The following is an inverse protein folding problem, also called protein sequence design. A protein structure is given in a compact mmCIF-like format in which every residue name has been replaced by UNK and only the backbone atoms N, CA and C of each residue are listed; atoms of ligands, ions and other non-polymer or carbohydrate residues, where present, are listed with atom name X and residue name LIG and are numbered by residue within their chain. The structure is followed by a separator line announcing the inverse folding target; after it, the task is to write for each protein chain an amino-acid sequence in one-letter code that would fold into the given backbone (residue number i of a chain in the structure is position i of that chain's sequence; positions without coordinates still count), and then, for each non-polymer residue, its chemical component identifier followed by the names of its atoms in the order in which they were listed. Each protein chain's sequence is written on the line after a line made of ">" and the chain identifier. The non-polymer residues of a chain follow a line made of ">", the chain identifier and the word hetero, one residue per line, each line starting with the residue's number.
data_IF_673116440581
#
_entry.id   IF_673116440581
#
_cell.length_a   1.000
_cell.length_b   1.000
_cell.length_c   1.000
_cell.angle_alpha   90.00
_cell.angle_beta   90.00
_cell.angle_gamma   90.00
#
_symmetry.space_group_name_H-M   'P 1'
#
loop_
_entity.id
_entity.type
_entity.pdbx_description
1 polymer ?
#
# COMPACT_ATOMS: atom_id res chain seq x y z
N UNK A 1 -33.61 0.41 28.83
CA UNK A 1 -33.29 0.71 27.21
C UNK A 1 -32.48 1.63 26.95
N UNK A 2 -33.01 3.16 27.14
CA UNK A 2 -32.22 4.39 26.24
C UNK A 2 -31.18 4.65 27.43
N UNK A 3 -31.10 4.23 28.49
CA UNK A 3 -29.52 4.49 29.24
C UNK A 3 -28.29 4.51 28.56
N UNK A 4 -28.21 3.47 27.72
CA UNK A 4 -27.27 3.06 27.03
C UNK A 4 -26.79 3.12 26.00
N UNK A 5 -27.83 4.06 25.24
CA UNK A 5 -27.84 4.65 23.93
C UNK A 5 -27.04 5.45 24.57
N UNK A 6 -25.80 5.78 22.83
CA UNK A 6 -24.97 7.08 22.82
C UNK A 6 -26.44 8.22 22.26
N UNK A 7 -25.00 9.59 22.70
CA UNK A 7 -25.63 10.77 21.85
C UNK A 7 -26.44 10.71 20.59
N UNK A 8 -25.69 10.19 19.95
CA UNK A 8 -25.81 9.92 18.28
C UNK A 8 -27.17 9.49 18.36
N UNK A 9 -27.69 7.53 18.67
CA UNK A 9 -28.28 7.13 18.64
C UNK A 9 -29.85 7.81 18.86
N UNK A 10 -29.78 8.48 20.18
CA UNK A 10 -30.76 9.39 20.94
C UNK A 10 -31.51 10.11 19.96
N UNK A 11 -30.69 10.59 19.38
CA UNK A 11 -30.97 11.91 18.34
C UNK A 11 -31.36 11.37 17.06
N UNK A 12 -31.30 10.42 16.86
CA UNK A 12 -31.88 9.22 15.50
C UNK A 12 -33.18 9.16 16.26
N UNK A 13 -33.15 8.46 17.06
CA UNK A 13 -34.72 8.08 17.28
C UNK A 13 -35.38 9.10 17.89
N UNK A 14 -35.19 9.73 18.34
CA UNK A 14 -35.77 11.42 18.41
C UNK A 14 -36.79 11.91 17.24
N UNK A 15 -35.64 12.00 16.34
CA UNK A 15 -35.83 12.47 15.13
C UNK A 15 -37.00 11.39 14.27
N UNK A 16 -36.94 10.14 14.79
CA UNK A 16 -37.51 9.34 13.67
C UNK A 16 -38.99 8.76 14.66
N UNK A 17 -38.97 9.27 16.16
CA UNK A 17 -40.13 9.50 16.75
C UNK A 17 -40.62 11.00 16.35
N UNK A 18 -40.50 11.95 15.18
CA UNK A 18 -40.85 12.92 15.41
C UNK A 18 -40.68 14.35 16.13
N UNK A 19 -40.09 14.04 16.75
CA UNK A 19 -39.72 14.68 18.60
C UNK A 19 -38.64 16.39 17.94
N UNK A 20 -38.99 17.20 18.19
CA UNK A 20 -38.22 18.22 18.18
C UNK A 20 -37.38 18.47 19.50
N UNK A 21 -35.91 18.63 18.64
CA UNK A 21 -34.49 18.85 19.90
C UNK A 21 -33.79 19.80 19.96
N UNK A 22 -33.03 20.19 20.42
CA UNK A 22 -32.33 21.31 20.37
C UNK A 22 -30.78 20.98 20.04
N UNK A 23 -29.93 21.07 19.17
CA UNK A 23 -28.90 20.64 18.89
C UNK A 23 -27.89 20.50 19.90
N UNK A 24 -27.74 21.23 21.01
CA UNK A 24 -26.99 21.46 22.08
C UNK A 24 -27.44 19.91 23.15
N UNK A 25 -28.91 19.65 23.02
CA UNK A 25 -29.45 18.87 24.24
C UNK A 25 -28.61 17.86 24.64
N UNK A 26 -28.75 17.50 26.26
CA UNK A 26 -27.68 16.93 26.79
C UNK A 26 -28.41 15.30 26.24
N UNK A 27 -27.71 14.12 26.62
CA UNK A 27 -28.22 12.76 26.67
C UNK A 27 -29.68 12.66 27.91
N UNK A 28 -29.41 13.00 28.89
CA UNK A 28 -30.07 13.10 30.00
C UNK A 28 -31.71 13.49 29.32
N UNK A 29 -31.54 15.03 28.73
CA UNK A 29 -32.45 15.99 27.81
C UNK A 29 -33.22 14.95 26.71
N UNK A 30 -32.80 14.33 26.20
CA UNK A 30 -32.88 13.57 25.48
C UNK A 30 -33.79 12.02 25.78
N UNK A 31 -33.27 11.51 26.64
CA UNK A 31 -34.27 10.25 27.54
C UNK A 31 -35.13 11.08 27.87
N UNK A 32 -35.20 11.58 28.48
CA UNK A 32 -36.29 12.55 29.20
C UNK A 32 -37.34 12.69 28.53
N UNK A 33 -36.91 13.65 27.13
CA UNK A 33 -38.15 14.21 26.36
C UNK A 33 -38.72 12.39 25.15
N UNK A 34 -37.82 11.76 24.57
CA UNK A 34 -38.25 10.22 24.14
C UNK A 34 -39.33 9.56 25.28
N UNK A 35 -38.75 9.84 26.78
CA UNK A 35 -39.79 9.16 27.98
C UNK A 35 -41.26 9.58 27.75
N UNK A 36 -41.22 10.54 27.70
CA UNK A 36 -42.14 11.56 27.99
C UNK A 36 -42.98 11.53 26.92
N UNK A 37 -42.77 11.24 25.69
CA UNK A 37 -43.37 10.94 24.16
C UNK A 37 -44.57 10.05 24.39
N UNK A 38 -45.59 10.53 23.39
CA UNK A 38 -46.92 9.36 23.48
C UNK A 38 -46.41 7.96 22.76
N UNK A 39 -44.99 8.22 22.03
CA UNK A 39 -45.02 6.91 21.46
C UNK A 39 -44.31 5.86 22.72
N UNK A 40 -43.65 6.80 23.49
CA UNK A 40 -42.95 5.59 24.54
C UNK A 40 -44.54 5.11 25.23
N UNK A 41 -45.04 6.36 25.88
CA UNK A 41 -46.35 5.68 26.73
C UNK A 41 -47.12 4.63 26.18
N UNK A 42 -47.57 4.86 24.95
CA UNK A 42 -48.66 3.98 24.05
C UNK A 42 -48.26 2.44 24.00
N UNK A 43 -46.76 2.48 23.27
CA UNK A 43 -46.03 1.26 22.66
C UNK A 43 -44.38 1.39 23.08
N UNK A 44 -44.07 0.95 24.19
CA UNK A 44 -42.60 0.47 24.76
C UNK A 44 -41.93 -0.15 23.75
N UNK A 45 -42.73 -1.33 23.28
CA UNK A 45 -41.98 -2.67 22.21
C UNK A 45 -41.80 -1.80 21.17
N UNK A 46 -42.83 -0.95 20.57
CA UNK A 46 -41.97 -0.11 19.44
C UNK A 46 -41.12 0.86 19.59
N UNK A 47 -40.54 1.23 20.86
CA UNK A 47 -39.42 2.54 20.59
C UNK A 47 -38.09 1.27 21.12
N UNK A 48 -38.54 0.06 21.80
CA UNK A 48 -37.30 -0.68 21.87
C UNK A 48 -36.65 -1.55 20.48
N UNK A 49 -37.65 -1.55 19.96
CA UNK A 49 -37.17 -2.30 18.58
C UNK A 49 -36.82 -1.23 17.94
N UNK A 50 -37.27 0.16 17.65
CA UNK A 50 -36.42 1.31 17.20
C UNK A 50 -35.35 1.56 17.86
N UNK A 51 -35.28 1.25 19.06
CA UNK A 51 -33.52 1.58 19.79
C UNK A 51 -32.60 0.54 19.28
N UNK A 52 -33.39 -0.75 19.31
CA UNK A 52 -32.44 -2.03 18.72
C UNK A 52 -32.38 -1.76 17.36
N UNK A 53 -32.92 -1.36 16.30
CA UNK A 53 -32.77 -1.34 14.77
C UNK A 53 -31.19 -0.12 14.84
N UNK A 54 -31.75 0.99 14.97
CA UNK A 54 -30.90 2.13 15.23
C UNK A 54 -29.26 1.58 15.65
N UNK A 55 -29.08 0.51 16.91
CA UNK A 55 -27.92 0.38 17.51
C UNK A 55 -27.08 -0.78 16.45
N UNK A 56 -28.51 -1.39 16.17
CA UNK A 56 -28.14 -2.75 15.36
C UNK A 56 -27.17 -2.01 13.49
N UNK A 57 -27.74 -1.09 13.10
CA UNK A 57 -27.70 0.29 11.83
C UNK A 57 -26.31 1.22 12.29
N UNK A 58 -26.11 1.24 13.03
CA UNK A 58 -24.68 1.70 13.91
C UNK A 58 -23.66 0.87 13.69
N UNK A 59 -23.89 -0.23 13.82
CA UNK A 59 -22.89 -1.35 14.10
C UNK A 59 -22.40 -2.05 12.65
N UNK A 60 -23.15 -2.11 12.05
CA UNK A 60 -23.46 -2.68 10.58
C UNK A 60 -22.14 -1.48 9.98
N UNK A 61 -22.55 -0.27 9.93
CA UNK A 61 -22.15 0.95 9.45
C UNK A 61 -20.66 1.07 9.85
N UNK A 62 -20.35 0.80 11.38
CA UNK A 62 -18.73 0.34 11.86
C UNK A 62 -18.12 -0.66 11.03
N UNK A 63 -18.64 -1.83 11.05
CA UNK A 63 -18.14 -2.77 10.27
C UNK A 63 -17.75 -2.89 8.90
N UNK A 64 -18.60 -1.96 8.38
CA UNK A 64 -18.39 -1.82 6.57
C UNK A 64 -16.90 -0.81 6.73
N UNK A 65 -17.14 0.50 7.57
CA UNK A 65 -15.90 1.15 7.69
C UNK A 65 -14.78 0.78 7.56
N UNK A 66 -14.62 -0.30 8.85
CA UNK A 66 -13.48 -1.00 9.37
C UNK A 66 -13.03 -1.94 8.41
N UNK A 67 -13.63 -2.51 7.58
CA UNK A 67 -13.55 -3.41 6.21
C UNK A 67 -12.91 -2.72 5.32
N UNK A 68 -13.49 -0.83 4.87
CA UNK A 68 -13.22 -0.60 3.61
C UNK A 68 -11.63 -0.17 4.30
N UNK A 69 -11.34 0.59 5.59
CA UNK A 69 -10.24 0.77 5.65
C UNK A 69 -8.89 -0.45 5.94
N UNK A 70 -9.51 -1.32 6.03
CA UNK A 70 -8.43 -2.75 5.93
C UNK A 70 -8.40 -3.13 4.56
N UNK A 71 -8.98 -2.67 3.71
CA UNK A 71 -8.72 -3.15 2.30
C UNK A 71 -8.02 -1.87 1.44
N UNK A 72 -8.22 -0.88 2.31
CA UNK A 72 -7.18 0.52 1.87
C UNK A 72 -5.98 0.60 2.11
N UNK A 73 -5.61 0.41 3.61
CA UNK A 73 -4.47 0.16 3.87
C UNK A 73 -3.71 -1.40 3.29
N UNK A 74 -4.61 -2.05 3.23
CA UNK A 74 -3.67 -3.80 2.09
C UNK A 74 -3.52 -2.97 0.71
N UNK A 75 -4.32 -2.20 -0.08
CA UNK A 75 -3.77 -1.59 -1.39
C UNK A 75 -2.49 -0.08 -1.20
N UNK A 76 -2.49 0.26 -0.11
CA UNK A 76 -1.62 1.00 0.28
C UNK A 76 0.13 0.63 0.55
N UNK A 77 0.04 -0.51 1.21
CA UNK A 77 1.23 -1.88 1.20
C UNK A 77 1.21 -2.15 0.51
N UNK A 78 0.82 -2.64 -0.24
CA UNK A 78 0.77 -3.24 -1.74
C UNK A 78 1.55 -2.38 -2.53
N UNK A 79 1.26 -0.77 -2.89
CA UNK A 79 2.05 -0.01 -3.58
C UNK A 79 3.08 0.08 -3.18
N UNK A 80 2.96 0.69 -1.99
CA UNK A 80 4.44 0.69 -1.34
C UNK A 80 5.64 -0.33 -1.67
N UNK A 81 5.67 -1.72 -1.70
CA UNK A 81 6.22 -2.75 -2.35
C UNK A 81 6.69 -1.79 -3.53
N UNK A 82 5.30 -2.08 -4.69
CA UNK A 82 5.56 -2.41 -6.08
C UNK A 82 7.02 -0.99 -6.34
N UNK A 83 6.49 0.31 -5.64
CA UNK A 83 7.38 0.67 -5.60
C UNK A 83 8.79 1.04 -5.12
N UNK A 84 8.88 0.85 -4.19
CA UNK A 84 10.42 -0.09 -3.71
C UNK A 84 10.93 -1.07 -4.81
N UNK A 85 10.44 -2.25 -5.15
CA UNK A 85 10.66 -2.83 -6.40
C UNK A 85 11.33 -2.27 -7.26
N UNK A 86 10.37 -1.44 -7.76
CA UNK A 86 10.31 0.30 -8.92
C UNK A 86 12.12 0.40 -8.77
N UNK A 87 12.06 1.25 -7.57
CA UNK A 87 13.45 2.03 -7.09
C UNK A 87 14.45 1.51 -7.31
N UNK A 88 14.36 -0.03 -6.64
CA UNK A 88 15.34 -1.20 -6.70
C UNK A 88 15.91 -1.37 -8.25
N UNK A 89 15.22 -1.49 -8.92
CA UNK A 89 15.49 -2.43 -10.36
C UNK A 89 16.24 -1.24 -10.92
N UNK A 90 15.78 0.36 -10.79
CA UNK A 90 15.87 1.67 -11.36
C UNK A 90 17.44 1.76 -10.81
N UNK A 91 17.46 1.64 -9.12
CA UNK A 91 19.47 1.64 -8.80
C UNK A 91 20.36 0.78 -9.70
N UNK A 92 19.70 -0.82 -9.57
CA UNK A 92 20.24 -1.24 -9.83
C UNK A 92 20.78 -1.51 -12.06
N UNK A 93 19.65 -1.08 -12.32
CA UNK A 93 20.25 -0.34 -13.86
C UNK A 93 20.98 1.16 -13.89
N UNK A 94 20.99 1.53 -13.35
CA UNK A 94 22.21 3.15 -12.56
C UNK A 94 23.53 2.29 -13.00
N UNK A 95 23.65 1.67 -11.90
CA UNK A 95 24.74 1.10 -11.39
C UNK A 95 25.51 0.47 -12.59
N UNK A 96 24.40 -0.39 -13.50
CA UNK A 96 24.74 -1.65 -14.39
C UNK A 96 25.53 -0.19 -15.67
N UNK A 97 24.49 0.36 -15.66
CA UNK A 97 24.88 1.77 -16.63
C UNK A 97 26.38 2.50 -16.41
N UNK A 98 26.55 2.82 -15.51
CA UNK A 98 27.63 3.16 -14.94
C UNK A 98 28.74 2.64 -14.85
N UNK A 99 28.90 1.18 -14.44
CA UNK A 99 29.71 -0.18 -15.43
C UNK A 99 30.13 0.09 -16.28
N UNK A 100 29.45 -0.14 -17.06
CA UNK A 100 29.38 0.18 -18.38
C UNK A 100 29.98 1.38 -19.22
N UNK A 101 29.54 2.42 -18.37
CA UNK A 101 30.32 3.79 -18.56
C UNK A 101 31.87 3.82 -18.36
N UNK A 102 32.81 3.04 -17.40
CA UNK A 102 33.75 3.34 -16.88
C UNK A 102 34.47 2.01 -17.74
N UNK A 103 33.95 1.10 -18.03
CA UNK A 103 34.56 0.50 -19.16
C UNK A 103 34.90 0.49 -20.87
N UNK A 104 34.40 2.14 -20.90
CA UNK A 104 34.24 2.62 -21.94
C UNK A 104 35.27 3.91 -21.70
N UNK A 105 35.63 3.74 -20.60
CA UNK A 105 36.77 5.23 -21.07
C UNK A 105 38.09 4.62 -20.62
N UNK A 106 38.27 3.37 -20.93
CA UNK A 106 40.21 3.22 -20.63
C UNK A 106 40.32 2.30 -22.26
N UNK A 107 39.73 2.51 -23.13
CA UNK A 107 39.95 2.67 -24.76
C UNK A 107 40.56 3.96 -25.26
N UNK A 108 41.31 4.99 -24.69
CA UNK A 108 42.10 5.68 -25.43
C UNK A 108 43.48 5.09 -24.87
N UNK A 109 44.08 4.08 -25.45
CA UNK A 109 45.56 3.83 -25.11
C UNK A 109 45.47 2.59 -26.41
N UNK A 110 46.11 3.50 -27.40
CA UNK A 110 46.62 2.90 -28.68
C UNK A 110 48.13 2.00 -27.82
N UNK A 111 48.04 1.02 -27.48
CA UNK A 111 50.00 0.36 -27.93
C UNK A 111 49.08 -1.25 -27.24
N UNK A 112 47.88 -1.93 -27.55
CA UNK A 112 47.96 -3.49 -26.98
C UNK A 112 48.13 -4.31 -28.33
N UNK A 113 48.10 -3.63 -29.78
CA UNK A 113 48.13 -4.59 -30.72
C UNK A 113 49.94 -5.07 -30.91
N UNK A 114 50.51 -4.35 -30.05
CA UNK A 114 52.41 -4.76 -30.69
C UNK A 114 52.52 -6.16 -29.67
N UNK A 115 52.46 -6.25 -28.78
CA UNK A 115 53.01 -7.44 -27.81
C UNK A 115 52.15 -8.88 -28.38
N UNK A 116 50.86 -8.96 -29.04
CA UNK A 116 50.04 -9.99 -29.80
C UNK A 116 51.08 -10.52 -30.88
N UNK A 117 51.61 -9.36 -31.84
CA UNK A 117 51.96 -9.94 -33.02
C UNK A 117 53.91 -10.14 -32.53
N UNK A 118 54.49 -9.24 -31.57
CA UNK A 118 55.42 -9.88 -31.64
C UNK A 118 55.54 -11.39 -31.14
N UNK A 119 54.62 -11.94 -30.07
CA UNK A 119 54.66 -13.57 -29.94
C UNK A 119 54.68 -14.13 -30.52
N UNK A 120 53.44 -14.05 -31.95
CA UNK A 120 53.14 -14.86 -33.12
C UNK A 120 54.23 -15.06 -34.15
N UNK A 121 55.01 -13.86 -34.18
CA UNK A 121 56.23 -13.80 -35.19
C UNK A 121 57.14 -14.48 -34.59
N UNK A 122 57.47 -14.78 -33.20
CA UNK A 122 58.41 -14.91 -32.62
C UNK A 122 58.14 -16.81 -32.70
N UNK A 123 57.02 -17.12 -32.60
CA UNK A 123 56.19 -18.40 -32.79
C UNK A 123 56.94 -19.17 -34.13
N UNK A 124 56.47 -18.06 -35.36
CA UNK A 124 56.22 -18.37 -36.27
C UNK A 124 57.85 -18.59 -36.96
N UNK A 125 58.69 -17.83 -36.04
CA UNK A 125 60.11 -17.78 -36.48
C UNK A 125 60.68 -19.49 -36.30
N UNK A 126 60.74 -19.71 -34.71
CA UNK A 126 60.43 -21.04 -34.47
C UNK A 126 59.92 -22.06 -34.71
N UNK A 127 58.93 -22.42 -35.66
CA UNK A 127 58.79 -23.23 -35.85
C UNK A 127 59.69 -23.34 -37.53
N UNK A 128 59.59 -22.51 -37.91
CA UNK A 128 60.67 -22.53 -39.47
C UNK A 128 62.31 -22.97 -38.89
N UNK A 129 62.62 -22.39 -37.62
CA UNK A 129 64.04 -23.02 -37.29
C UNK A 129 64.46 -24.43 -37.01
N UNK A 130 63.39 -25.33 -36.45
CA UNK A 130 62.85 -26.30 -35.70
C UNK A 130 62.65 -27.20 -37.34
N UNK A 131 61.91 -26.84 -38.25
CA UNK A 131 61.60 -27.67 -39.77
C UNK A 131 63.21 -27.89 -39.97
N UNK A 132 63.72 -29.39 -39.89
CA UNK A 132 64.95 -29.91 -40.77
C UNK A 132 64.02 -30.61 -42.13
N UNK A 133 64.75 -30.42 -42.81
CA UNK A 133 64.49 -30.60 -44.74
C UNK A 133 64.99 -32.26 -44.42
N UNK A 134 63.51 -32.98 -44.65
CA UNK A 134 63.54 -34.16 -44.82
C UNK A 134 64.73 -34.58 -46.58
N UNK A 135 65.97 -35.40 -46.40
CA UNK A 135 66.62 -35.61 -47.70
C UNK A 135 65.76 -35.98 -48.77
N UNK A 136 66.09 -35.82 -49.91
CA UNK A 136 65.30 -36.32 -51.22
C UNK A 136 66.12 -37.90 -50.77
#
# INVERSE_FOLDING_TARGET
>A
MLKNCSKADLKVIATELGLAFDKKATIVQLIDLIQKSNYYKKDIEFVEGLVNSTIKERKHLEEIALEKAKAEQGQMNLEQIKLERVKAELELARLRSESNSENKNENSGENDKKESIESLDSLIKSIRTLTVKLPN
#
